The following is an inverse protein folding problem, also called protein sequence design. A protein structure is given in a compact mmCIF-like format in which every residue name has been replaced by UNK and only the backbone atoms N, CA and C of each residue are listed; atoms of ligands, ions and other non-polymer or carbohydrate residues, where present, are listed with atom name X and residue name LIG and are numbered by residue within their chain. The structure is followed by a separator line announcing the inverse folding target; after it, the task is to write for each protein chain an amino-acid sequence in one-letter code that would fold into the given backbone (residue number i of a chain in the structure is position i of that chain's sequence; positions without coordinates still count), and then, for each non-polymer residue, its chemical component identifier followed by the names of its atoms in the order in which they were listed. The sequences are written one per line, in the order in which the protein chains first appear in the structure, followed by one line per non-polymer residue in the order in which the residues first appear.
data_IF_907517270761
#
_entry.id   IF_907517270761
#
_cell.length_a   1.000
_cell.length_b   1.000
_cell.length_c   1.000
_cell.angle_alpha   90.00
_cell.angle_beta   90.00
_cell.angle_gamma   90.00
#
_symmetry.space_group_name_H-M   'P 1'
#
loop_
_entity.id
_entity.type
_entity.pdbx_description
1 polymer ?
#
# COMPACT_ATOMS: atom_id res chain seq x y z
N UNK A 1 6.42 33.34 58.51
CA UNK A 1 5.83 33.85 56.99
C UNK A 1 5.43 32.42 56.42
N UNK A 2 3.89 32.52 56.35
CA UNK A 2 3.56 32.87 55.27
C UNK A 2 3.68 32.40 54.35
N UNK A 3 3.59 31.46 52.80
CA UNK A 3 1.63 31.36 52.56
C UNK A 3 1.95 30.44 51.71
N UNK A 4 0.53 29.62 52.40
CA UNK A 4 0.05 28.55 50.91
C UNK A 4 -0.64 29.27 50.17
N UNK A 5 -1.06 28.56 48.61
CA UNK A 5 -1.69 28.57 47.39
C UNK A 5 -2.54 28.03 47.20
N UNK A 6 -3.54 27.49 47.18
CA UNK A 6 -4.52 26.54 46.64
C UNK A 6 -5.31 26.69 45.33
N UNK A 7 -5.53 25.41 45.06
CA UNK A 7 -6.78 24.99 43.97
C UNK A 7 -6.78 25.32 42.37
N UNK A 8 -6.84 24.39 41.99
CA UNK A 8 -7.57 24.33 39.86
C UNK A 8 -7.71 23.36 39.57
N UNK A 9 -9.25 22.78 40.28
CA UNK A 9 -9.39 21.72 39.50
C UNK A 9 -10.40 22.45 38.55
N UNK A 10 -9.65 21.83 37.58
CA UNK A 10 -10.16 22.24 35.87
C UNK A 10 -11.55 21.05 35.72
N UNK A 11 -12.48 21.31 35.76
CA UNK A 11 -14.14 20.44 35.24
C UNK A 11 -14.17 20.77 33.84
N UNK A 12 -13.75 19.67 33.08
CA UNK A 12 -14.24 19.91 31.27
C UNK A 12 -15.68 19.24 31.61
N UNK A 13 -16.66 19.86 31.11
CA UNK A 13 -18.03 19.49 31.02
C UNK A 13 -18.06 19.03 29.43
N UNK A 14 -18.19 17.95 29.22
CA UNK A 14 -18.94 17.29 27.33
C UNK A 14 -19.86 17.22 27.20
N UNK A 15 -20.36 17.89 26.52
CA UNK A 15 -22.11 18.60 26.51
C UNK A 15 -22.87 17.15 25.93
N UNK A 16 -23.95 16.44 26.13
CA UNK A 16 -24.62 15.17 25.95
C UNK A 16 -25.64 15.82 24.88
N UNK A 17 -25.59 15.56 23.13
CA UNK A 17 -26.03 16.12 22.34
C UNK A 17 -27.24 14.86 21.93
N UNK A 18 -28.25 15.40 23.06
CA UNK A 18 -29.41 14.40 22.34
C UNK A 18 -30.58 15.31 20.89
N UNK A 19 -30.31 14.55 20.01
CA UNK A 19 -30.88 15.02 18.80
C UNK A 19 -32.39 13.77 18.75
N UNK A 20 -33.26 13.40 19.60
CA UNK A 20 -34.31 12.90 18.95
C UNK A 20 -35.51 13.58 17.75
N UNK A 21 -35.16 12.73 16.68
CA UNK A 21 -36.25 13.18 15.25
C UNK A 21 -36.77 12.11 15.29
N UNK A 22 -37.94 11.82 15.02
CA UNK A 22 -38.74 11.11 14.96
C UNK A 22 -39.95 12.01 14.11
N UNK A 23 -40.50 11.81 12.97
CA UNK A 23 -41.21 12.31 12.25
C UNK A 23 -41.45 11.95 10.67
N UNK A 24 -41.98 10.63 10.15
CA UNK A 24 -42.47 10.48 9.11
C UNK A 24 -42.66 10.61 7.86
N UNK A 25 -43.09 9.16 7.32
CA UNK A 25 -43.39 9.13 6.01
C UNK A 25 -42.45 8.59 4.27
N UNK A 26 -42.45 7.89 4.19
CA UNK A 26 -42.44 6.93 2.72
C UNK A 26 -42.11 8.06 1.41
N UNK A 27 -40.97 7.52 1.17
CA UNK A 27 -40.62 7.05 -0.60
C UNK A 27 -39.57 6.16 -0.79
N UNK A 28 -39.45 5.49 -1.54
CA UNK A 28 -38.55 4.10 -1.96
C UNK A 28 -37.45 4.65 -2.58
N UNK A 29 -35.62 4.48 -1.78
CA UNK A 29 -34.53 4.07 -3.14
C UNK A 29 -33.91 3.79 -2.49
N UNK A 30 -33.39 2.62 -3.07
CA UNK A 30 -32.18 2.09 -2.06
C UNK A 30 -30.73 2.93 -1.64
N UNK A 31 -30.75 3.58 -0.70
CA UNK A 31 -29.67 4.24 -0.58
C UNK A 31 -28.59 3.56 0.41
N UNK A 32 -27.78 2.58 -0.11
CA UNK A 32 -26.77 1.83 0.57
C UNK A 32 -25.72 2.83 0.69
N UNK A 33 -26.01 3.15 2.39
CA UNK A 33 -25.21 3.71 3.64
C UNK A 33 -24.66 2.57 3.86
N UNK A 34 -23.16 2.54 3.25
CA UNK A 34 -22.59 1.87 3.55
C UNK A 34 -21.65 2.64 5.07
N UNK A 35 -21.85 1.97 6.46
CA UNK A 35 -21.86 1.86 7.61
C UNK A 35 -20.01 2.24 7.05
N UNK A 36 -19.44 3.14 7.45
CA UNK A 36 -18.59 4.16 7.92
C UNK A 36 -18.23 3.54 9.27
N UNK A 37 -17.29 2.47 9.25
CA UNK A 37 -16.71 2.18 10.49
C UNK A 37 -15.92 3.03 10.67
N UNK A 38 -15.76 3.55 11.72
CA UNK A 38 -14.37 4.53 12.00
C UNK A 38 -13.18 3.29 12.63
N UNK A 39 -12.03 3.83 11.95
CA UNK A 39 -11.55 2.61 12.17
C UNK A 39 -10.78 2.20 13.86
N UNK A 40 -11.22 1.05 13.77
CA UNK A 40 -10.82 0.60 15.16
C UNK A 40 -9.49 1.39 15.72
N UNK A 41 -9.73 2.05 17.37
CA UNK A 41 -8.31 2.18 17.70
C UNK A 41 -7.56 1.54 17.54
N UNK A 42 -6.68 2.01 16.99
CA UNK A 42 -5.20 1.18 16.69
C UNK A 42 -4.38 0.90 17.69
N UNK A 43 -3.91 -0.25 18.00
CA UNK A 43 -2.92 -0.47 19.20
C UNK A 43 -1.35 0.53 18.49
N UNK A 44 -1.25 1.28 19.98
CA UNK A 44 0.13 2.11 19.75
C UNK A 44 0.96 1.31 20.28
N UNK A 45 0.84 -0.45 20.56
CA UNK A 45 2.13 -0.94 20.91
C UNK A 45 2.57 -2.16 19.46
N UNK A 46 1.57 -1.55 18.35
CA UNK A 46 1.22 -2.76 17.32
C UNK A 46 2.38 -2.16 16.13
N UNK A 47 3.83 -2.97 15.72
CA UNK A 47 4.09 -2.74 14.20
C UNK A 47 3.17 -3.81 13.50
N UNK A 48 3.56 -3.64 12.11
CA UNK A 48 3.95 -4.31 10.80
C UNK A 48 4.85 -4.61 10.32
N UNK A 49 5.54 -5.46 9.68
CA UNK A 49 6.47 -5.77 8.49
C UNK A 49 6.03 -6.47 7.36
N UNK A 50 6.83 -6.18 6.41
CA UNK A 50 6.48 -6.60 5.03
C UNK A 50 7.22 -8.11 4.99
N UNK A 51 5.88 -8.80 5.33
CA UNK A 51 6.33 -10.14 5.35
C UNK A 51 6.70 -10.49 3.82
N UNK A 52 5.95 -10.15 2.75
CA UNK A 52 6.51 -10.81 1.41
C UNK A 52 8.57 -10.35 1.02
N UNK A 53 8.88 -10.02 1.72
CA UNK A 53 10.28 -9.61 1.99
C UNK A 53 11.08 -9.45 2.86
N UNK A 54 10.41 -9.60 4.57
CA UNK A 54 11.28 -9.68 5.73
C UNK A 54 10.64 -10.65 6.72
N UNK A 55 11.13 -11.89 6.35
CA UNK A 55 10.85 -13.21 7.66
C UNK A 55 11.38 -13.08 8.90
N UNK A 56 10.77 -13.48 9.68
CA UNK A 56 11.33 -13.78 11.74
C UNK A 56 12.19 -13.11 11.88
N UNK A 57 12.02 -11.68 11.54
CA UNK A 57 13.33 -10.31 12.14
C UNK A 57 13.05 -9.68 13.33
N UNK A 58 13.99 -8.72 14.12
CA UNK A 58 13.76 -8.66 15.08
C UNK A 58 13.58 -7.11 14.93
N UNK A 59 12.20 -6.95 15.30
CA UNK A 59 11.49 -5.27 15.89
C UNK A 59 12.52 -4.59 16.87
N UNK A 60 13.32 -3.73 17.36
CA UNK A 60 13.73 -2.88 18.52
C UNK A 60 13.62 -1.29 18.29
N UNK A 61 12.83 -0.82 19.14
CA UNK A 61 12.21 0.61 19.14
C UNK A 61 13.98 1.29 19.47
N UNK A 62 13.49 2.75 19.64
CA UNK A 62 15.19 3.39 19.94
C UNK A 62 14.89 3.88 21.72
N UNK A 63 14.31 3.46 22.68
CA UNK A 63 14.61 2.81 23.59
C UNK A 63 15.28 1.32 24.25
N UNK A 64 15.30 0.76 23.48
CA UNK A 64 16.08 -0.65 23.23
C UNK A 64 15.14 -1.56 23.41
N UNK A 65 13.81 -1.09 23.65
CA UNK A 65 12.82 -2.40 23.84
C UNK A 65 12.60 -3.25 22.73
N UNK A 66 12.66 -4.99 22.53
CA UNK A 66 12.36 -5.75 21.57
C UNK A 66 10.65 -6.16 21.37
N UNK A 67 10.62 -6.30 20.16
CA UNK A 67 8.92 -6.78 19.91
C UNK A 67 8.62 -7.90 20.61
N UNK A 68 7.63 -9.01 20.71
CA UNK A 68 7.44 -9.94 20.49
C UNK A 68 6.26 -10.34 19.03
N UNK A 69 6.77 -11.13 18.31
CA UNK A 69 6.41 -11.54 17.46
C UNK A 69 4.96 -12.08 17.91
N UNK A 70 3.99 -11.64 17.11
CA UNK A 70 2.51 -12.62 17.31
C UNK A 70 2.43 -13.52 16.06
N UNK A 71 2.15 -13.22 15.00
CA UNK A 71 1.68 -13.82 13.45
C UNK A 71 1.34 -13.16 12.62
N UNK A 72 1.65 -13.27 11.17
CA UNK A 72 1.29 -12.33 9.80
C UNK A 72 2.38 -11.36 9.93
N UNK A 73 3.18 -11.30 10.37
CA UNK A 73 3.85 -10.31 10.26
C UNK A 73 4.01 -8.77 11.43
N UNK A 74 3.05 -9.25 12.28
CA UNK A 74 2.40 -8.35 13.34
C UNK A 74 3.37 -8.44 14.67
N UNK A 75 4.07 -7.53 15.09
CA UNK A 75 5.19 -7.20 16.42
C UNK A 75 4.31 -6.45 17.87
N UNK A 76 4.45 -6.92 18.68
CA UNK A 76 4.00 -6.11 20.31
C UNK A 76 5.03 -5.98 20.89
N UNK A 77 4.65 -4.66 21.19
CA UNK A 77 5.75 -3.94 22.17
C UNK A 77 5.17 -4.15 23.69
N UNK A 78 5.24 -4.50 24.50
CA UNK A 78 4.89 -4.34 26.07
C UNK A 78 4.95 -3.01 26.22
N UNK A 79 5.49 -1.98 25.95
CA UNK A 79 5.06 -0.43 26.32
C UNK A 79 5.05 0.18 25.05
N UNK A 80 4.83 1.63 25.18
CA UNK A 80 4.59 2.50 24.18
C UNK A 80 5.61 2.35 23.40
N UNK A 81 5.88 2.42 22.10
CA UNK A 81 7.01 2.05 21.13
C UNK A 81 7.22 3.87 21.11
N UNK A 82 8.85 3.60 20.81
CA UNK A 82 9.93 5.02 21.12
C UNK A 82 10.28 5.04 20.27
N UNK A 83 10.13 5.83 18.87
CA UNK A 83 10.82 5.78 17.48
C UNK A 83 12.04 6.20 17.02
N UNK A 84 12.80 5.84 16.11
CA UNK A 84 12.31 5.15 15.73
C UNK A 84 12.50 3.23 15.90
N UNK A 85 11.54 2.53 15.16
CA UNK A 85 11.59 1.09 15.26
C UNK A 85 12.25 1.02 14.17
N UNK A 86 13.73 -0.36 14.49
CA UNK A 86 14.47 -1.42 13.13
C UNK A 86 14.00 -2.51 13.55
N UNK A 87 13.76 -2.76 12.49
CA UNK A 87 14.13 -4.69 12.39
C UNK A 87 15.40 -4.81 11.81
N UNK A 88 16.13 -5.94 12.64
CA UNK A 88 17.08 -6.64 12.46
C UNK A 88 16.87 -7.95 12.38
N UNK A 89 17.87 -8.36 11.95
CA UNK A 89 18.16 -10.16 11.73
C UNK A 89 16.62 -10.37 10.69
N UNK A 90 16.78 -11.80 10.88
CA UNK A 90 15.74 -12.17 9.76
C UNK A 90 15.96 -12.92 8.20
N UNK A 91 15.31 -13.32 7.32
CA UNK A 91 15.72 -13.52 6.20
C UNK A 91 14.49 -13.07 5.21
N UNK A 92 15.38 -12.55 3.86
CA UNK A 92 14.67 -12.26 2.60
C UNK A 92 13.99 -13.23 2.12
N UNK A 93 12.72 -13.25 1.99
CA UNK A 93 11.69 -14.14 0.91
C UNK A 93 11.64 -14.25 -0.32
N UNK A 94 13.78 -14.43 -1.15
CA UNK A 94 13.71 -14.36 -2.34
C UNK A 94 12.88 -15.27 -3.38
N UNK A 95 11.97 -15.43 -3.03
CA UNK A 95 11.12 -16.40 -3.47
C UNK A 95 9.71 -16.10 -3.41
N UNK A 96 9.26 -15.05 -2.45
CA UNK A 96 7.83 -15.00 -2.40
C UNK A 96 6.81 -15.84 -1.78
N UNK A 97 7.73 -17.13 -1.33
CA UNK A 97 6.87 -17.73 -0.79
C UNK A 97 6.57 -18.26 1.02
N UNK A 98 6.92 -16.94 1.45
CA UNK A 98 7.01 -17.07 2.87
C UNK A 98 6.94 -17.88 4.02
N UNK A 99 8.09 -18.92 3.33
CA UNK A 99 8.65 -19.71 4.22
C UNK A 99 10.25 -20.23 4.19
N UNK A 100 10.50 -19.54 5.69
CA UNK A 100 12.33 -19.65 6.02
C UNK A 100 12.44 -21.52 5.39
N UNK A 101 13.57 -21.30 4.57
CA UNK A 101 13.98 -22.92 4.48
C UNK A 101 15.19 -22.42 3.81
N UNK A 102 16.10 -23.12 2.29
CA UNK A 102 17.36 -23.14 1.91
C UNK A 102 17.31 -22.07 0.74
N UNK A 103 16.32 -21.66 0.31
CA UNK A 103 16.54 -20.33 -0.49
C UNK A 103 16.51 -19.02 -0.17
N UNK A 104 16.14 -18.89 1.22
CA UNK A 104 16.36 -17.71 1.56
C UNK A 104 17.27 -16.94 2.04
N UNK A 105 17.82 -15.77 1.64
CA UNK A 105 18.97 -15.46 2.56
C UNK A 105 18.87 -14.20 3.40
N UNK A 106 20.04 -14.37 4.45
CA UNK A 106 20.34 -13.78 5.40
C UNK A 106 19.80 -12.24 5.61
N UNK A 107 18.69 -11.88 5.49
CA UNK A 107 19.06 -9.77 5.72
C UNK A 107 19.58 -9.17 5.79
N UNK A 108 20.52 -8.41 4.97
CA UNK A 108 21.64 -7.67 5.19
C UNK A 108 20.72 -6.03 5.23
N UNK A 109 19.37 -6.03 4.26
CA UNK A 109 19.10 -4.86 4.32
C UNK A 109 18.37 -4.10 5.64
N UNK A 110 18.73 -3.27 5.97
CA UNK A 110 17.92 -2.68 6.89
C UNK A 110 16.98 -2.13 7.06
N UNK A 111 15.71 -2.42 7.67
CA UNK A 111 14.50 -1.75 7.43
C UNK A 111 13.86 -0.98 8.94
N UNK A 112 13.33 0.24 8.23
CA UNK A 112 12.89 1.03 9.65
C UNK A 112 11.84 1.77 9.49
N UNK A 113 11.28 2.42 10.84
CA UNK A 113 10.10 3.11 10.49
C UNK A 113 10.87 4.56 11.59
N UNK A 114 10.41 5.37 10.96
CA UNK A 114 10.63 7.00 11.81
C UNK A 114 9.63 7.04 12.70
N UNK A 115 8.29 6.89 12.04
CA UNK A 115 6.68 7.01 12.69
C UNK A 115 6.11 5.93 11.41
N UNK A 116 4.92 6.00 12.35
CA UNK A 116 3.46 4.74 12.39
C UNK A 116 3.49 3.31 12.22
N UNK A 117 3.16 2.84 11.96
CA UNK A 117 3.12 0.96 12.25
C UNK A 117 3.51 0.55 11.43
N UNK A 118 4.28 0.57 10.32
CA UNK A 118 4.51 -0.22 9.37
C UNK A 118 6.24 -0.28 9.11
N UNK A 119 6.92 -1.21 9.15
CA UNK A 119 8.23 -1.31 8.92
C UNK A 119 8.12 -2.42 7.56
N UNK A 120 8.80 -1.34 6.54
CA UNK A 120 8.54 -1.76 5.20
C UNK A 120 9.71 -0.71 4.38
N UNK A 121 10.00 -1.37 3.02
CA UNK A 121 10.80 -0.22 2.28
C UNK A 121 10.67 0.97 2.00
N UNK A 122 9.38 1.47 2.11
CA UNK A 122 8.86 2.40 2.05
C UNK A 122 8.91 3.40 2.83
N UNK A 123 8.66 2.73 4.28
CA UNK A 123 8.81 3.81 5.64
C UNK A 123 10.18 3.84 5.67
N UNK A 124 11.03 2.65 5.05
CA UNK A 124 12.44 2.98 5.53
C UNK A 124 13.32 4.62 4.77
N UNK A 125 13.21 4.14 3.22
CA UNK A 125 13.40 5.52 2.39
C UNK A 125 12.01 6.43 3.19
N UNK A 126 11.37 6.60 3.08
CA UNK A 126 10.52 7.97 4.35
C UNK A 126 10.98 8.90 5.19
N UNK A 127 11.58 8.17 6.15
CA UNK A 127 12.57 8.49 6.58
C UNK A 127 13.33 9.81 6.31
N UNK A 128 13.78 9.55 5.31
CA UNK A 128 14.07 11.01 4.80
C UNK A 128 13.71 11.84 3.71
N UNK A 129 13.44 12.88 4.17
CA UNK A 129 12.00 13.62 3.60
C UNK A 129 12.40 14.13 2.20
N UNK A 130 13.32 13.99 1.93
CA UNK A 130 13.43 13.95 -0.09
C UNK A 130 13.03 13.02 -0.91
N UNK A 131 13.33 12.11 0.07
CA UNK A 131 12.40 10.37 -0.89
C UNK A 131 11.28 10.35 -0.57
N UNK A 132 10.68 11.16 1.01
CA UNK A 132 9.21 10.49 1.10
C UNK A 132 8.69 11.67 0.19
N UNK A 133 8.69 12.71 -0.33
CA UNK A 133 8.14 13.69 -1.73
C UNK A 133 8.40 13.15 -2.89
N UNK A 134 9.34 12.31 -3.22
CA UNK A 134 9.63 11.10 -4.41
C UNK A 134 8.66 9.97 -3.84
N UNK A 135 8.33 9.24 -3.03
CA UNK A 135 7.14 8.20 -3.14
C UNK A 135 5.72 8.92 -2.76
N UNK A 136 5.50 10.17 -2.25
CA UNK A 136 4.45 10.61 -2.70
C UNK A 136 3.83 11.38 -3.75
N UNK A 137 4.94 12.22 -4.46
CA UNK A 137 4.60 13.03 -5.62
C UNK A 137 4.62 12.04 -7.04
N UNK A 138 5.57 11.49 -7.38
CA UNK A 138 5.94 10.55 -8.31
C UNK A 138 5.13 9.26 -8.08
N UNK A 139 5.52 8.32 -7.22
CA UNK A 139 4.74 6.75 -7.05
C UNK A 139 3.22 7.18 -6.33
N UNK A 140 2.92 8.27 -6.20
CA UNK A 140 1.82 8.52 -5.78
C UNK A 140 0.90 7.94 -4.28
N UNK A 141 2.22 7.24 -3.75
CA UNK A 141 1.72 6.88 -2.54
C UNK A 141 1.20 7.84 -1.47
N UNK A 142 0.05 7.29 -0.66
CA UNK A 142 -0.43 8.29 0.28
C UNK A 142 0.73 8.24 1.50
N UNK A 143 1.02 9.42 2.50
CA UNK A 143 1.12 9.21 3.95
C UNK A 143 0.48 8.12 4.49
N UNK A 144 -0.28 7.68 4.63
CA UNK A 144 -1.22 6.41 5.15
C UNK A 144 -0.62 4.74 5.01
N UNK A 145 -0.40 5.06 3.60
CA UNK A 145 0.27 3.93 2.94
C UNK A 145 1.56 3.73 3.26
N UNK A 146 2.39 4.83 3.50
CA UNK A 146 3.88 4.72 4.15
C UNK A 146 3.99 3.97 4.93
N UNK A 147 3.32 5.07 6.25
CA UNK A 147 3.00 4.77 7.61
C UNK A 147 2.70 3.47 8.20
N UNK A 148 1.16 3.19 7.59
CA UNK A 148 0.58 2.70 8.06
C UNK A 148 0.05 0.78 7.46
N UNK A 149 0.77 0.68 6.34
CA UNK A 149 0.22 -0.38 5.21
C UNK A 149 1.41 -1.17 4.87
N UNK A 150 1.44 -2.37 4.94
CA UNK A 150 2.39 -3.27 4.20
C UNK A 150 2.32 -3.73 2.94
N UNK A 151 2.97 -3.78 2.00
CA UNK A 151 3.01 -5.12 0.96
C UNK A 151 1.72 -6.10 0.99
N UNK A 152 1.29 -6.73 1.96
CA UNK A 152 0.33 -7.68 2.30
C UNK A 152 -0.70 -7.36 2.24
N UNK A 153 -0.98 -6.03 2.22
CA UNK A 153 -2.90 -5.46 2.17
C UNK A 153 -2.88 -3.81 1.66
N UNK A 154 -1.99 -3.77 0.54
CA UNK A 154 -1.89 -2.88 0.05
C UNK A 154 -0.86 -2.96 -1.13
N UNK A 155 -1.66 -3.11 -2.48
CA UNK A 155 -1.38 -3.28 -3.76
C UNK A 155 -0.43 -2.26 -4.34
N UNK A 156 -0.09 -1.25 -4.55
CA UNK A 156 0.87 -0.30 -4.38
C UNK A 156 1.85 -0.47 -3.86
N UNK A 157 2.28 -0.60 -2.67
CA UNK A 157 3.14 -1.25 -1.64
C UNK A 157 3.99 -2.21 -1.84
N UNK A 158 3.07 -3.08 -2.76
CA UNK A 158 3.44 -4.59 -2.95
C UNK A 158 4.41 -3.97 -4.14
N UNK A 159 3.83 -3.74 -5.06
CA UNK A 159 4.54 -3.37 -6.04
C UNK A 159 5.76 -2.38 -6.57
N UNK A 160 5.60 -1.53 -5.57
CA UNK A 160 6.29 -0.49 -4.93
C UNK A 160 7.57 -1.39 -4.67
N UNK A 161 7.06 -2.16 -3.31
CA UNK A 161 8.52 -2.99 -2.63
C UNK A 161 9.13 -3.95 -3.78
N UNK A 162 8.18 -4.43 -4.49
CA UNK A 162 9.26 -5.24 -5.17
C UNK A 162 9.55 -4.68 -6.52
N UNK A 163 9.81 -3.40 -6.91
CA UNK A 163 10.13 -3.50 -7.82
C UNK A 163 11.35 -2.61 -7.53
N UNK A 164 11.43 -2.01 -6.23
CA UNK A 164 12.62 -1.57 -5.46
C UNK A 164 13.91 -2.32 -5.03
N UNK A 165 12.93 -3.50 -4.46
CA UNK A 165 13.82 -4.94 -4.12
C UNK A 165 14.97 -5.38 -5.38
N UNK A 166 13.95 -5.33 -6.07
CA UNK A 166 14.58 -5.70 -7.78
C UNK A 166 15.92 -5.02 -7.90
N UNK A 167 15.51 -3.79 -8.22
CA UNK A 167 16.75 -2.35 -7.91
C UNK A 167 17.70 -3.17 -7.06
N UNK A 168 17.05 -3.31 -5.72
CA UNK A 168 18.43 -3.50 -4.99
C UNK A 168 19.34 -4.75 -5.09
N UNK A 169 18.88 -5.63 -5.49
CA UNK A 169 19.16 -6.62 -5.94
C UNK A 169 20.45 -6.75 -6.99
N UNK A 170 19.50 -5.97 -8.06
CA UNK A 170 20.54 -5.79 -9.26
C UNK A 170 21.56 -4.94 -9.11
N UNK A 171 21.87 -4.40 -8.37
CA UNK A 171 23.05 -3.12 -7.84
C UNK A 171 23.33 -3.43 -6.88
N UNK A 172 23.48 -4.75 -6.42
CA UNK A 172 24.60 -5.33 -4.94
C UNK A 172 24.26 -4.11 -3.95
N UNK A 173 22.61 -3.69 -3.70
CA UNK A 173 22.06 -2.91 -2.13
C UNK A 173 22.41 -3.50 -1.07
N UNK A 174 22.88 -3.21 -0.17
CA UNK A 174 22.04 -3.45 1.25
C UNK A 174 21.87 -2.81 1.94
N UNK A 175 21.31 -1.66 1.48
CA UNK A 175 20.51 -0.64 2.21
C UNK A 175 19.89 0.12 1.68
N UNK A 176 18.42 0.53 2.11
CA UNK A 176 17.62 1.28 0.99
C UNK A 176 18.20 2.70 1.69
N UNK A 177 18.71 3.53 2.72
CA UNK A 177 19.44 4.34 2.51
C UNK A 177 20.19 4.77 1.47
N UNK A 178 21.30 4.27 0.58
CA UNK A 178 22.28 4.23 -0.09
C UNK A 178 21.76 4.55 -1.90
N UNK A 179 20.13 4.20 -1.46
CA UNK A 179 19.34 4.92 -2.75
C UNK A 179 19.93 6.16 -3.33
N UNK A 180 19.91 6.94 -4.11
CA UNK A 180 20.05 8.03 -4.93
C UNK A 180 18.52 8.41 -4.85
N UNK A 181 18.33 9.83 -4.67
CA UNK A 181 16.86 10.02 -5.67
C UNK A 181 16.78 9.82 -7.02
N UNK A 182 17.58 10.18 -7.76
CA UNK A 182 17.90 10.04 -9.18
C UNK A 182 17.54 8.39 -9.46
N UNK A 183 18.05 7.70 -8.91
CA UNK A 183 18.05 6.38 -8.95
C UNK A 183 16.31 5.88 -8.37
N UNK A 184 15.97 6.77 -7.02
CA UNK A 184 14.61 6.38 -6.88
C UNK A 184 13.49 6.18 -7.96
N UNK A 185 13.46 7.42 -8.68
CA UNK A 185 12.93 8.18 -9.73
C UNK A 185 12.94 7.50 -10.99
N UNK A 186 14.22 7.07 -11.17
CA UNK A 186 14.17 5.64 -12.29
C UNK A 186 13.00 4.66 -12.37
N UNK A 187 13.16 4.62 -11.91
CA UNK A 187 12.17 3.37 -10.89
C UNK A 187 10.33 3.65 -11.14
N UNK A 188 10.13 4.67 -11.42
CA UNK A 188 8.69 5.19 -11.64
C UNK A 188 8.00 4.79 -13.00
N UNK A 189 8.41 4.59 -13.97
CA UNK A 189 8.14 3.78 -15.30
C UNK A 189 7.69 2.81 -14.92
N UNK A 190 8.89 1.59 -14.19
CA UNK A 190 8.70 0.26 -14.24
C UNK A 190 7.80 0.10 -13.09
N UNK A 191 7.24 0.95 -12.33
CA UNK A 191 6.16 0.51 -11.20
C UNK A 191 5.26 1.34 -12.08
N UNK A 192 4.41 2.16 -12.62
CA UNK A 192 3.73 2.52 -13.02
C UNK A 192 3.03 1.23 -14.11
N UNK A 193 3.84 0.81 -14.73
CA UNK A 193 3.77 -0.57 -15.55
C UNK A 193 3.22 -1.27 -14.96
N UNK A 194 3.59 -1.86 -13.88
CA UNK A 194 3.66 -3.14 -13.56
C UNK A 194 2.03 -2.64 -12.41
N UNK A 195 2.10 -1.54 -12.02
CA UNK A 195 0.88 -1.48 -11.48
C UNK A 195 -0.72 -1.78 -12.27
N UNK A 196 -0.15 -1.00 -13.54
CA UNK A 196 -1.09 -0.91 -14.66
C UNK A 196 -0.94 -2.38 -14.75
N UNK A 197 -0.51 -2.80 -15.60
CA UNK A 197 -0.46 -4.99 -15.43
C UNK A 197 -1.60 -5.58 -14.43
N UNK A 198 -1.64 -5.37 -13.27
CA UNK A 198 -2.26 -5.52 -12.32
C UNK A 198 -4.04 -5.20 -12.54
N UNK A 199 -4.07 -3.90 -12.63
CA UNK A 199 -4.82 -3.16 -12.85
C UNK A 199 -6.26 -3.62 -14.17
N UNK A 200 -5.04 -3.83 -15.41
CA UNK A 200 -5.35 -4.31 -16.33
C UNK A 200 -5.96 -5.78 -16.69
N UNK A 201 -6.30 -6.30 -15.39
CA UNK A 201 -6.53 -8.13 -15.70
C UNK A 201 -8.21 -8.09 -14.83
N UNK A 202 -8.87 -6.80 -15.30
CA UNK A 202 -10.56 -6.68 -15.43
C UNK A 202 -10.85 -6.22 -16.87
N UNK A 203 -10.48 -7.34 -17.76
CA UNK A 203 -11.54 -7.40 -18.76
C UNK A 203 -12.23 -8.60 -19.11
N UNK A 204 -12.96 -9.23 -18.53
CA UNK A 204 -14.02 -10.03 -19.33
C UNK A 204 -14.84 -9.22 -20.11
N UNK A 205 -14.80 -7.74 -20.32
CA UNK A 205 -15.45 -6.92 -21.52
C UNK A 205 -14.75 -7.43 -22.86
N UNK A 206 -14.83 -8.99 -23.17
CA UNK A 206 -14.93 -9.03 -24.75
C UNK A 206 -15.99 -8.40 -25.59
N UNK A 207 -15.29 -7.47 -26.61
CA UNK A 207 -16.52 -6.96 -27.00
C UNK A 207 -17.20 -7.41 -28.04
N UNK A 208 -18.31 -8.26 -27.59
CA UNK A 208 -19.47 -8.55 -27.66
C UNK A 208 -19.48 -7.88 -29.61
N UNK A 209 -18.80 -8.65 -30.51
CA UNK A 209 -19.31 -8.40 -31.98
C UNK A 209 -20.35 -8.66 -32.08
N UNK A 210 -21.46 -7.47 -32.08
CA UNK A 210 -22.69 -7.79 -32.42
C UNK A 210 -22.67 -7.78 -34.14
N UNK A 211 -22.28 -9.03 -34.34
CA UNK A 211 -22.16 -9.66 -36.37
C UNK A 211 -23.45 -9.73 -37.07
N UNK A 212 -24.46 -8.47 -36.67
CA UNK A 212 -25.70 -8.17 -37.24
C UNK A 212 -25.01 -8.15 -38.80
N UNK A 213 -24.44 -8.72 -39.32
CA UNK A 213 -24.37 -8.96 -40.73
C UNK A 213 -25.86 -9.11 -41.62
N UNK A 214 -26.22 -7.92 -41.41
CA UNK A 214 -27.87 -8.07 -42.55
C UNK A 214 -27.23 -7.99 -43.90
N UNK A 215 -27.16 -9.25 -44.38
CA UNK A 215 -27.06 -9.92 -46.27
C UNK A 215 -27.82 -8.73 -47.08
N UNK A 216 -27.13 -7.73 -47.65
CA UNK A 216 -27.03 -7.19 -49.13
C UNK A 216 -26.01 -7.81 -49.88
N UNK A 217 -26.13 -8.92 -50.79
CA UNK A 217 -25.22 -8.90 -52.19
C UNK A 217 -25.40 -8.13 -52.64
N UNK A 218 -24.28 -7.49 -53.31
CA UNK A 218 -24.55 -6.55 -54.81
C UNK A 218 -24.54 -7.51 -56.04
N UNK A 219 -25.88 -6.78 -56.87
CA UNK A 219 -25.86 -7.27 -58.29
C UNK A 219 -24.68 -7.72 -59.30
N UNK A 220 -24.54 -8.76 -59.86
CA UNK A 220 -23.75 -9.48 -60.63
C UNK A 220 -23.36 -8.37 -61.77
N UNK A 221 -22.12 -8.35 -62.06
CA UNK A 221 -21.97 -7.53 -63.59
C UNK A 221 -22.20 -8.07 -64.96
N UNK A 222 -23.42 -8.00 -65.42
CA UNK A 222 -24.16 -8.69 -66.75
C UNK A 222 -23.45 -7.80 -67.97
N UNK A 223 -22.93 -9.25 -68.81
CA UNK A 223 -22.18 -8.58 -69.94
C UNK A 223 -23.40 -7.57 -70.92
N UNK A 224 -22.88 -6.75 -71.82
CA UNK A 224 -23.52 -6.28 -72.80
C UNK A 224 -22.19 -7.01 -74.25
N UNK A 225 -22.72 -7.11 -75.46
CA UNK A 225 -22.01 -7.91 -76.66
C UNK A 225 -21.14 -7.23 -77.54
N UNK A 226 -20.12 -7.65 -78.20
CA UNK A 226 -19.69 -7.16 -80.22
C UNK A 226 -20.35 -7.72 -80.98
N UNK A 227 -20.17 -6.72 -81.72
CA UNK A 227 -20.57 -7.28 -83.41
C UNK A 227 -21.51 -5.93 -83.60
N UNK A 228 -21.65 -5.56 -84.89
CA UNK A 228 -20.70 -5.66 -86.31
C UNK A 228 -20.33 -4.51 -86.92
N UNK A 229 -19.18 -3.92 -87.35
CA UNK A 229 -19.44 -4.37 -89.43
C UNK A 229 -20.43 -4.08 -89.77
N UNK A 230 -19.83 -2.91 -90.72
CA UNK A 230 -20.23 -1.81 -92.17
C UNK A 230 -21.14 -1.25 -92.08
#
# INVERSE_FOLDING_TARGET
MKTTPTLGIISVVLVTLMFSGCNHSSNSNPDTTEYYEQPTQVDPKVMLVDTKRLLEATLTDNSGQTATRQDDGTYRFENNITFPVTATNGYIDANSDGIVNNNEVVNEIEFHAAEGRAVTLASTLASNSVMRTVLEDDFGLTSQQITSKTPDNDQDLEVFSKVLFDYMQSNAYTSVSTISEEALRSLVSTFTTQRDELEGVDSTDVPVNDDSNDGTLPPAPGRDYGQAAQ
#
